data_IF_131561108169
#
_entry.id   IF_131561108169
#
_cell.length_a   1.000
_cell.length_b   1.000
_cell.length_c   1.000
_cell.angle_alpha   90.00
_cell.angle_beta   90.00
_cell.angle_gamma   90.00
#
_symmetry.space_group_name_H-M   'P 1'
#
loop_
_entity.id
_entity.type
_entity.pdbx_description
1 polymer ?
#
# COMPACT_ATOMS: atom_id res chain seq x y z
N UNK A 1 -18.75 -1.73 18.50
CA UNK A 1 -17.28 -0.89 19.44
C UNK A 1 -17.26 0.10 18.46
N UNK A 2 -17.16 1.72 19.18
CA UNK A 2 -16.25 2.31 18.28
C UNK A 2 -15.03 2.73 18.36
N UNK A 3 -14.95 2.85 16.85
CA UNK A 3 -13.62 3.19 16.34
C UNK A 3 -13.27 4.68 17.00
N UNK A 4 -11.42 4.19 17.11
CA UNK A 4 -10.87 5.93 17.90
C UNK A 4 -11.44 6.79 16.76
N UNK A 5 -10.69 8.05 17.15
CA UNK A 5 -10.53 9.05 15.62
C UNK A 5 -9.21 8.49 14.69
N UNK A 6 -8.18 7.97 15.33
CA UNK A 6 -7.02 7.81 14.12
C UNK A 6 -7.12 6.39 13.81
N UNK A 7 -8.33 5.35 14.27
CA UNK A 7 -8.82 3.95 13.69
C UNK A 7 -9.45 4.56 12.47
N UNK A 8 -10.11 5.40 12.84
CA UNK A 8 -11.04 6.00 11.84
C UNK A 8 -10.54 5.98 10.54
N UNK A 9 -9.36 7.54 10.65
CA UNK A 9 -8.46 7.98 9.44
C UNK A 9 -8.16 6.53 9.18
N UNK A 10 -7.76 5.35 9.54
CA UNK A 10 -6.23 4.50 9.28
C UNK A 10 -7.71 3.68 8.14
N UNK A 11 -8.89 3.30 8.51
CA UNK A 11 -9.85 2.41 7.84
C UNK A 11 -9.71 3.35 6.74
N UNK A 12 -9.88 5.21 6.37
CA UNK A 12 -10.24 5.80 5.45
C UNK A 12 -8.96 5.66 4.55
N UNK A 13 -8.04 5.68 5.01
CA UNK A 13 -6.58 5.54 4.45
C UNK A 13 -6.51 3.84 3.39
N UNK A 14 -6.62 2.96 4.34
CA UNK A 14 -7.06 1.88 3.80
C UNK A 14 -7.73 1.80 2.47
N UNK A 15 -9.22 2.08 2.30
CA UNK A 15 -9.88 2.06 1.49
C UNK A 15 -9.54 2.99 0.52
N UNK A 16 -8.92 4.07 0.80
CA UNK A 16 -8.62 4.81 -0.47
C UNK A 16 -7.56 3.82 -1.43
N UNK A 17 -6.66 3.40 -0.22
CA UNK A 17 -5.21 2.89 -0.67
C UNK A 17 -5.94 1.19 -2.11
N UNK A 18 -7.40 1.03 -1.49
CA UNK A 18 -7.42 -0.38 -1.94
C UNK A 18 -8.72 -0.01 -3.14
N UNK A 19 -9.45 1.71 -3.69
CA UNK A 19 -9.68 1.79 -4.29
C UNK A 19 -8.66 2.68 -5.95
N UNK A 20 -7.82 3.30 -5.42
CA UNK A 20 -6.93 3.36 -6.11
C UNK A 20 -6.22 2.54 -6.53
N UNK A 21 -5.56 2.13 -5.70
CA UNK A 21 -4.40 0.56 -5.65
C UNK A 21 -5.08 -0.29 -6.78
N UNK A 22 -6.23 -0.42 -6.79
CA UNK A 22 -7.22 -1.66 -7.92
C UNK A 22 -7.09 -0.99 -8.84
N UNK A 23 -7.56 0.59 -9.28
CA UNK A 23 -7.27 0.88 -10.26
C UNK A 23 -5.95 1.11 -11.38
N UNK A 24 -4.78 1.55 -10.24
CA UNK A 24 -3.58 1.45 -11.32
C UNK A 24 -3.06 0.10 -11.18
N UNK A 25 -3.73 -0.58 -10.48
CA UNK A 25 -3.16 -2.37 -11.03
C UNK A 25 -3.94 -3.04 -12.58
N UNK A 26 -5.25 -2.37 -12.23
CA UNK A 26 -6.18 -2.88 -13.38
C UNK A 26 -5.76 -2.42 -14.51
N UNK A 27 -5.58 -0.89 -14.36
CA UNK A 27 -4.71 -0.24 -15.83
C UNK A 27 -3.06 -0.41 -16.52
N UNK A 28 -2.69 -0.97 -15.79
CA UNK A 28 -1.30 -1.81 -15.83
C UNK A 28 -1.45 -3.21 -16.49
N UNK A 29 -2.43 -3.81 -16.11
CA UNK A 29 -2.62 -5.23 -16.58
C UNK A 29 -3.95 -4.98 -18.15
N UNK A 30 -4.76 -4.19 -18.40
CA UNK A 30 -5.39 -3.27 -19.49
C UNK A 30 -4.24 -3.67 -20.45
N UNK A 31 -3.32 -2.35 -19.92
CA UNK A 31 -2.54 -1.86 -21.06
C UNK A 31 -1.37 -2.92 -21.07
N UNK A 32 -0.51 -3.75 -20.41
CA UNK A 32 0.84 -4.83 -20.72
C UNK A 32 0.74 -5.57 -20.85
N UNK A 33 -0.79 -6.21 -19.92
CA UNK A 33 -1.32 -7.95 -20.35
C UNK A 33 -0.36 -8.69 -19.44
N UNK A 34 0.71 -7.80 -18.13
CA UNK A 34 1.07 -8.86 -17.30
C UNK A 34 0.22 -9.51 -16.03
N UNK A 35 -0.03 -10.91 -16.48
CA UNK A 35 -0.86 -11.56 -15.86
C UNK A 35 0.00 -11.45 -13.99
N UNK A 36 1.53 -11.77 -14.28
CA UNK A 36 2.44 -11.49 -12.94
C UNK A 36 2.55 -10.73 -12.17
N UNK A 37 2.36 -8.89 -12.84
CA UNK A 37 2.36 -7.99 -12.08
C UNK A 37 0.55 -8.18 -11.46
N UNK A 38 -0.56 -8.13 -11.82
CA UNK A 38 -1.71 -8.36 -11.50
C UNK A 38 -1.90 -9.15 -10.12
N UNK A 39 -1.30 -10.38 -10.41
CA UNK A 39 -1.54 -11.31 -9.64
C UNK A 39 -0.63 -10.96 -8.49
N UNK A 40 1.04 -10.31 -8.13
CA UNK A 40 1.55 -9.70 -7.24
C UNK A 40 0.62 -8.66 -6.43
N UNK A 41 -0.16 -7.63 -7.22
CA UNK A 41 -0.91 -6.62 -6.76
C UNK A 41 -2.09 -6.94 -5.45
N UNK A 42 -2.72 -8.42 -6.40
CA UNK A 42 -4.05 -8.84 -6.00
C UNK A 42 -3.94 -9.80 -4.51
N UNK A 43 -2.55 -10.06 -4.51
CA UNK A 43 -1.98 -10.84 -3.28
C UNK A 43 -1.81 -9.59 -2.05
N UNK A 44 -1.42 -8.68 -2.79
CA UNK A 44 -0.99 -7.51 -1.84
C UNK A 44 -2.41 -7.09 -1.30
N UNK A 45 -3.18 -6.68 -1.85
CA UNK A 45 -4.41 -6.51 -1.81
C UNK A 45 -5.22 -7.22 -0.62
N UNK A 46 -5.34 -8.57 -1.25
CA UNK A 46 -5.86 -9.35 -0.32
C UNK A 46 -5.28 -9.29 1.22
N UNK A 47 -3.64 -9.60 1.39
CA UNK A 47 -3.18 -9.45 2.67
C UNK A 47 -4.24 -8.21 3.45
N UNK A 48 -3.72 -7.01 2.47
CA UNK A 48 -4.31 -5.39 3.58
C UNK A 48 -5.81 -6.09 3.77
N UNK A 49 -6.49 -6.15 2.70
CA UNK A 49 -8.02 -6.78 3.44
C UNK A 49 -7.86 -7.55 4.56
N UNK A 50 -7.33 -8.49 4.61
CA UNK A 50 -7.40 -9.64 6.00
C UNK A 50 -6.77 -8.69 7.09
N UNK A 51 -5.50 -8.17 7.18
CA UNK A 51 -5.19 -7.20 8.15
C UNK A 51 -6.17 -6.03 8.44
N UNK A 52 -6.88 -5.91 7.86
CA UNK A 52 -8.04 -4.70 7.96
C UNK A 52 -9.61 -5.60 8.68
N UNK A 53 -9.82 -6.16 7.89
CA UNK A 53 -10.91 -6.93 8.53
C UNK A 53 -10.07 -7.45 9.66
N UNK A 54 -9.59 -8.14 10.60
CA UNK A 54 -8.86 -8.54 11.57
C UNK A 54 -8.79 -7.22 13.20
N UNK A 55 -8.56 -6.48 12.14
CA UNK A 55 -8.43 -4.79 13.01
C UNK A 55 -9.91 -4.48 13.26
N UNK A 56 -10.99 -4.64 12.55
CA UNK A 56 -11.71 -3.95 12.69
C UNK A 56 -13.12 -5.19 13.60
N UNK A 57 -12.59 -6.45 13.54
CA UNK A 57 -12.90 -7.30 14.78
C UNK A 57 -12.11 -7.46 16.11
N UNK A 58 -11.65 -6.33 15.91
CA UNK A 58 -10.78 -5.64 17.41
C UNK A 58 -9.62 -6.83 17.94
N UNK A 59 -9.25 -7.42 16.56
CA UNK A 59 -7.62 -8.31 16.73
C UNK A 59 -6.63 -7.30 16.55
N UNK A 60 -5.98 -7.29 18.10
CA UNK A 60 -4.21 -6.38 17.89
C UNK A 60 -3.83 -6.72 16.95
N UNK A 61 -3.69 -7.77 16.18
CA UNK A 61 -2.79 -8.79 15.27
C UNK A 61 -2.81 -8.25 13.86
N UNK A 62 -3.99 -7.81 13.56
CA UNK A 62 -4.63 -6.62 12.41
C UNK A 62 -3.72 -5.67 12.34
N UNK A 63 -3.50 -4.94 13.53
CA UNK A 63 -2.57 -3.17 13.56
C UNK A 63 -1.32 -4.12 13.02
N UNK A 64 -0.49 -5.06 13.90
CA UNK A 64 0.67 -5.74 13.87
C UNK A 64 1.05 -5.77 12.07
N UNK A 65 0.04 -6.64 11.45
CA UNK A 65 0.20 -7.15 10.46
C UNK A 65 0.55 -6.04 9.36
N UNK A 66 -0.82 -4.79 9.09
CA UNK A 66 -0.30 -3.55 8.89
C UNK A 66 0.59 -2.72 9.25
N UNK A 67 0.74 -2.73 10.17
CA UNK A 67 1.87 -1.90 10.43
C UNK A 67 3.44 -2.81 9.57
N UNK A 68 3.55 -4.12 10.13
CA UNK A 68 4.27 -4.78 9.23
C UNK A 68 4.75 -4.82 7.91
N UNK A 69 3.35 -4.80 7.27
CA UNK A 69 2.94 -4.56 5.50
C UNK A 69 3.79 -3.70 5.00
N UNK A 70 3.11 -2.48 5.81
CA UNK A 70 3.34 -1.13 5.30
C UNK A 70 5.29 -0.67 5.51
N UNK A 71 5.66 -1.50 6.30
CA UNK A 71 6.93 -1.23 6.57
C UNK A 71 7.89 -1.64 5.34
N UNK A 72 7.50 -3.01 5.00
CA UNK A 72 7.95 -3.59 3.77
C UNK A 72 7.57 -2.91 2.53
N UNK A 73 6.63 -2.48 2.26
CA UNK A 73 6.32 -1.77 1.06
C UNK A 73 7.26 0.10 1.37
N UNK A 74 7.25 0.62 2.37
CA UNK A 74 8.05 1.43 2.36
C UNK A 74 9.40 1.27 1.93
N UNK A 75 10.08 -0.15 2.14
CA UNK A 75 11.29 -0.42 2.00
C UNK A 75 11.22 -0.44 0.56
N UNK A 76 10.73 -1.03 -0.02
CA UNK A 76 10.59 -1.76 -1.28
C UNK A 76 10.18 -0.31 -2.43
N UNK A 77 9.28 0.33 -1.95
CA UNK A 77 9.20 1.63 -2.87
C UNK A 77 10.45 2.74 -2.51
N UNK A 78 10.85 3.01 -1.52
CA UNK A 78 12.19 3.40 -1.35
C UNK A 78 13.85 2.78 -2.94
N UNK A 79 13.43 1.47 -2.17
CA UNK A 79 14.77 0.84 -3.38
C UNK A 79 14.11 1.06 -4.38
N UNK A 80 13.04 0.68 -4.98
CA UNK A 80 12.54 1.60 -6.05
C UNK A 80 13.24 3.05 -6.78
N UNK A 81 12.55 3.88 -5.63
CA UNK A 81 13.17 5.24 -6.43
C UNK A 81 14.40 5.38 -6.73
N UNK A 82 15.14 4.57 -5.40
CA UNK A 82 16.70 4.87 -5.79
C UNK A 82 17.21 4.43 -6.54
N UNK A 83 16.99 3.26 -7.65
CA UNK A 83 17.01 2.79 -8.49
C UNK A 83 17.05 3.19 -9.81
N UNK A 84 15.48 3.82 -9.99
CA UNK A 84 14.84 4.96 -11.04
C UNK A 84 15.50 6.03 -11.16
N UNK A 85 16.02 6.55 -10.17
CA UNK A 85 16.48 7.68 -9.97
C UNK A 85 18.19 8.09 -10.26
N UNK A 86 18.40 6.98 -9.97
CA UNK A 86 20.27 6.20 -10.34
C UNK A 86 19.93 5.83 -11.60
N UNK A 87 19.26 6.00 -12.82
CA UNK A 87 18.88 5.34 -14.09
C UNK A 87 19.69 4.13 -14.01
N UNK A 88 19.58 3.08 -12.95
CA UNK A 88 19.94 2.06 -13.06
C UNK A 88 18.55 0.61 -13.24
N UNK A 89 17.63 1.14 -13.71
CA UNK A 89 16.50 0.24 -13.57
C UNK A 89 16.14 0.00 -15.22
N UNK A 90 16.08 -0.96 -15.63
CA UNK A 90 15.96 -1.61 -16.76
C UNK A 90 14.76 -0.91 -17.46
N UNK A 91 14.91 -0.65 -19.15
CA UNK A 91 14.12 0.45 -19.86
C UNK A 91 13.11 -0.23 -20.04
N UNK A 92 12.95 -1.72 -19.57
CA UNK A 92 11.88 -2.11 -19.63
C UNK A 92 10.30 -2.32 -18.71
N UNK A 93 11.26 -1.40 -17.44
CA UNK A 93 10.26 -1.18 -16.76
C UNK A 93 9.74 0.23 -16.93
N UNK A 94 8.44 0.00 -16.74
CA UNK A 94 7.75 1.21 -17.07
C UNK A 94 8.38 2.84 -16.28
N UNK A 95 8.78 3.53 -17.31
CA UNK A 95 9.33 4.42 -16.54
C UNK A 95 8.79 5.48 -15.93
N UNK A 96 9.54 5.27 -14.41
CA UNK A 96 9.49 5.99 -13.05
C UNK A 96 8.46 7.15 -13.31
N UNK A 97 9.50 7.89 -14.26
CA UNK A 97 8.80 9.42 -14.70
C UNK A 97 7.84 9.64 -14.88
N UNK A 98 7.31 8.90 -15.70
CA UNK A 98 6.11 8.87 -16.77
C UNK A 98 4.85 8.32 -15.74
N UNK A 99 4.87 7.94 -14.61
CA UNK A 99 4.00 7.29 -13.58
C UNK A 99 4.33 7.81 -12.23
N UNK A 100 5.49 9.42 -12.01
CA UNK A 100 6.02 9.75 -10.89
C UNK A 100 4.74 9.94 -9.87
N UNK A 101 3.56 10.63 -10.25
CA UNK A 101 2.57 10.86 -9.10
C UNK A 101 1.64 9.82 -8.67
N UNK A 102 1.80 8.35 -9.49
CA UNK A 102 1.27 7.24 -8.77
C UNK A 102 2.17 6.62 -7.92
N UNK A 103 3.39 6.85 -8.06
CA UNK A 103 4.54 6.35 -7.66
C UNK A 103 4.41 7.15 -5.85
N UNK A 104 4.58 8.42 -6.02
CA UNK A 104 3.99 9.50 -4.77
C UNK A 104 3.30 8.90 -4.29
N UNK A 105 1.83 9.26 -4.92
CA UNK A 105 0.89 8.86 -3.92
C UNK A 105 0.80 7.73 -3.28
N UNK A 106 1.60 6.42 -3.85
CA UNK A 106 1.60 4.96 -3.11
C UNK A 106 2.51 5.04 -2.00
N UNK A 107 3.48 5.85 -2.35
CA UNK A 107 4.28 6.38 -0.91
C UNK A 107 3.88 7.17 -0.09
N UNK A 108 2.76 7.88 -0.18
CA UNK A 108 2.23 8.94 0.96
C UNK A 108 1.25 7.88 1.50
N UNK A 109 0.12 7.39 0.92
CA UNK A 109 -0.38 6.54 1.40
C UNK A 109 0.02 5.72 2.19
N UNK A 110 0.87 4.97 1.97
CA UNK A 110 2.19 3.92 2.94
C UNK A 110 2.03 4.77 4.38
N UNK A 111 3.44 6.06 4.20
CA UNK A 111 3.30 6.64 5.11
C UNK A 111 1.87 7.07 6.32
N UNK A 112 0.93 7.60 5.36
CA UNK A 112 -0.03 8.04 6.46
C UNK A 112 -0.54 6.59 6.83
N UNK A 113 -0.55 5.17 6.37
CA UNK A 113 -1.46 3.85 6.69
C UNK A 113 -0.55 3.30 8.22
N UNK A 114 1.03 3.54 7.73
CA UNK A 114 1.66 3.34 9.01
C UNK A 114 1.49 3.99 10.02
N UNK A 115 1.54 5.36 10.04
CA UNK A 115 1.37 6.13 10.77
C UNK A 115 0.16 6.64 11.99
N UNK A 116 -0.97 6.53 11.15
CA UNK A 116 -2.47 6.06 11.68
C UNK A 116 -2.73 4.74 12.60
N UNK A 117 -1.51 3.57 11.77
CA UNK A 117 -1.61 2.19 12.04
C UNK A 117 -0.44 2.50 13.68
N UNK A 118 0.44 2.56 13.39
CA UNK A 118 1.44 3.18 14.92
C UNK A 118 0.37 3.64 16.06
N UNK A 119 -0.63 4.80 15.97
CA UNK A 119 -1.05 5.63 16.72
C UNK A 119 -2.33 4.78 17.35
N UNK A 120 -3.16 4.13 16.18
CA UNK A 120 -4.13 3.28 16.63
C UNK A 120 -3.82 2.27 17.37
N UNK A 121 -2.14 1.69 17.50
CA UNK A 121 -1.97 0.39 18.15
C UNK A 121 -1.83 0.83 19.56
N UNK A 122 -1.19 2.41 19.50
CA UNK A 122 -1.09 2.97 20.92
C UNK A 122 -2.36 3.21 21.88
N UNK A 123 -3.94 3.25 20.81
CA UNK A 123 -5.14 3.50 21.58
C UNK A 123 -5.48 2.72 22.10
N UNK A 124 -5.68 2.03 21.74
CA UNK A 124 -6.13 0.27 21.61
C UNK A 124 -5.51 -0.84 22.56
#
# INVERSE_FOLDING_TARGET
MELTKNGKALVVALLFRLLFGGYIAGMDQYSFNDPESAVTVSVIYILIALFATLFLLNRRYGLMGIIGLESIFIILNSVFLILALGQIADPGMHNPLDNWWATLLRYMFSLLTLTFSIRAYRET
#
